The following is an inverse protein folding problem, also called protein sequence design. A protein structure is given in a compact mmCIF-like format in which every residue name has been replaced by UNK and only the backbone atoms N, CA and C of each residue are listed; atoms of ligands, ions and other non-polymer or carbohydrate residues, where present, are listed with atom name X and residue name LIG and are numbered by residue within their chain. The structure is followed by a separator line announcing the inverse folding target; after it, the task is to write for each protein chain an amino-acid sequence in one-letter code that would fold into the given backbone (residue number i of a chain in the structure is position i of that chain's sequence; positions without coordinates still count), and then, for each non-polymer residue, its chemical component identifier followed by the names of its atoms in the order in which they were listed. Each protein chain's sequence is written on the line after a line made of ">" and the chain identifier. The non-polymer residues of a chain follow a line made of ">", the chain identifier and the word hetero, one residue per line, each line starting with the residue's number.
data_IF_844773684277
#
_entry.id   IF_844773684277
#
_cell.length_a   1.000
_cell.length_b   1.000
_cell.length_c   1.000
_cell.angle_alpha   90.00
_cell.angle_beta   90.00
_cell.angle_gamma   90.00
#
_symmetry.space_group_name_H-M   'P 1'
#
loop_
_entity.id
_entity.type
_entity.pdbx_description
1 polymer ?
#
# COMPACT_ATOMS: atom_id res chain seq x y z
N UNK A 1 -2.59 14.21 -1.98
CA UNK A 1 -4.12 13.38 -2.10
C UNK A 1 -4.03 13.32 -3.90
N UNK A 2 -3.64 12.07 -4.06
CA UNK A 2 -3.56 11.82 -5.31
C UNK A 2 -4.72 11.81 -6.40
N UNK A 3 -5.15 12.61 -7.18
CA UNK A 3 -6.51 12.40 -7.53
C UNK A 3 -6.56 11.61 -8.68
N UNK A 4 -6.85 9.76 -8.05
CA UNK A 4 -7.17 9.34 -8.70
C UNK A 4 -8.49 9.89 -9.51
N UNK A 5 -8.71 9.83 -10.82
CA UNK A 5 -10.15 10.41 -11.52
C UNK A 5 -10.74 9.04 -11.22
N UNK A 6 -11.76 9.19 -10.65
CA UNK A 6 -13.07 8.50 -10.94
C UNK A 6 -13.25 8.06 -12.26
N UNK A 7 -12.95 6.45 -12.43
CA UNK A 7 -13.96 6.31 -13.99
C UNK A 7 -15.08 6.34 -14.26
N UNK A 8 -15.51 7.43 -14.79
CA UNK A 8 -16.62 8.03 -14.54
C UNK A 8 -17.95 7.06 -15.40
N UNK A 9 -17.50 5.97 -15.43
CA UNK A 9 -18.40 5.04 -15.73
C UNK A 9 -18.21 3.66 -15.34
N UNK A 10 -19.47 3.00 -14.66
CA UNK A 10 -19.33 1.68 -13.98
C UNK A 10 -18.82 0.23 -14.62
N UNK A 11 -17.92 0.73 -15.82
CA UNK A 11 -16.93 -0.07 -16.75
C UNK A 11 -15.41 -0.25 -16.51
N UNK A 12 -15.34 -1.28 -16.53
CA UNK A 12 -13.77 -1.46 -16.76
C UNK A 12 -12.98 -0.57 -17.91
N UNK A 13 -11.72 -0.29 -17.45
CA UNK A 13 -11.18 0.49 -18.42
C UNK A 13 -11.22 -0.65 -20.03
N UNK A 14 -10.37 -1.27 -20.07
CA UNK A 14 -10.76 -2.32 -21.38
C UNK A 14 -12.11 -2.41 -21.78
N UNK A 15 -13.35 -2.60 -20.77
CA UNK A 15 -14.54 -2.34 -21.60
C UNK A 15 -15.01 -1.32 -22.34
N UNK A 16 -14.06 0.25 -21.67
CA UNK A 16 -14.34 1.30 -22.08
C UNK A 16 -13.38 1.44 -23.70
N UNK A 17 -12.51 0.77 -23.87
CA UNK A 17 -11.55 0.67 -24.81
C UNK A 17 -12.56 -0.39 -26.03
N UNK A 18 -13.54 -0.75 -25.92
CA UNK A 18 -14.12 -1.89 -26.84
C UNK A 18 -13.61 -3.32 -26.82
N UNK A 19 -13.47 -3.89 -25.72
CA UNK A 19 -13.26 -5.42 -25.15
C UNK A 19 -14.58 -5.83 -24.89
N UNK A 20 -15.44 -5.86 -26.00
CA UNK A 20 -17.15 -6.54 -25.57
C UNK A 20 -17.57 -7.97 -24.88
N UNK A 21 -16.06 -8.71 -24.73
CA UNK A 21 -16.32 -9.95 -24.18
C UNK A 21 -16.39 -9.58 -22.47
N UNK A 22 -16.43 -8.55 -22.10
CA UNK A 22 -16.29 -8.30 -20.80
C UNK A 22 -17.63 -7.59 -20.67
N UNK A 23 -18.65 -8.59 -19.96
CA UNK A 23 -20.40 -8.16 -19.64
C UNK A 23 -20.32 -7.16 -18.46
N UNK A 24 -21.44 -6.57 -18.44
CA UNK A 24 -21.67 -5.86 -16.74
C UNK A 24 -21.98 -7.23 -15.68
N UNK A 25 -22.46 -7.94 -16.21
CA UNK A 25 -22.83 -9.03 -15.23
C UNK A 25 -21.01 -9.39 -15.05
N UNK A 26 -20.70 -9.93 -15.30
CA UNK A 26 -18.91 -10.13 -14.46
C UNK A 26 -18.33 -9.15 -13.94
N UNK A 27 -18.39 -7.74 -14.44
CA UNK A 27 -18.15 -6.89 -13.52
C UNK A 27 -18.99 -6.53 -12.21
N UNK A 28 -19.99 -7.17 -12.22
CA UNK A 28 -21.29 -7.18 -10.55
C UNK A 28 -20.54 -8.09 -10.22
N UNK A 29 -19.94 -9.55 -10.66
CA UNK A 29 -19.72 -10.69 -9.84
C UNK A 29 -18.58 -10.16 -9.21
N UNK A 30 -17.53 -9.58 -9.99
CA UNK A 30 -16.32 -9.40 -9.08
C UNK A 30 -15.73 -8.27 -8.43
N UNK A 31 -17.21 -7.03 -8.46
CA UNK A 31 -17.51 -6.13 -7.42
C UNK A 31 -17.93 -6.79 -5.96
N UNK A 32 -18.76 -7.77 -6.63
CA UNK A 32 -20.14 -8.58 -5.47
C UNK A 32 -18.44 -9.10 -4.43
N UNK A 33 -17.75 -9.98 -4.98
CA UNK A 33 -16.24 -10.65 -4.10
C UNK A 33 -15.25 -9.73 -4.00
N UNK A 34 -15.25 -8.62 -3.69
CA UNK A 34 -13.81 -7.84 -3.79
C UNK A 34 -13.37 -8.31 -2.27
N UNK A 35 -14.36 -8.32 -1.19
CA UNK A 35 -13.36 -9.01 -0.03
C UNK A 35 -13.46 -10.26 0.19
N UNK A 36 -12.16 -10.41 -0.11
CA UNK A 36 -11.94 -12.19 0.00
C UNK A 36 -12.39 -13.21 1.75
N UNK A 37 -12.66 -13.98 1.78
CA UNK A 37 -13.33 -15.05 3.08
C UNK A 37 -11.71 -15.73 3.13
N UNK A 38 -12.12 -16.15 4.26
CA UNK A 38 -11.26 -17.39 4.72
C UNK A 38 -11.47 -18.39 3.75
N UNK A 39 -12.79 -19.16 3.55
CA UNK A 39 -13.03 -20.35 2.47
C UNK A 39 -12.67 -19.83 1.03
N UNK A 40 -11.87 -18.33 0.75
CA UNK A 40 -11.50 -17.89 -0.90
C UNK A 40 -10.03 -18.47 -0.58
N UNK A 41 -9.69 -18.18 0.79
CA UNK A 41 -8.16 -18.42 1.05
C UNK A 41 -7.69 -19.81 0.52
N UNK A 42 -8.57 -20.69 1.06
CA UNK A 42 -8.55 -21.73 1.40
C UNK A 42 -8.64 -23.15 -0.11
N UNK A 43 -9.52 -22.46 -1.01
CA UNK A 43 -9.45 -22.43 -2.16
C UNK A 43 -8.37 -22.03 -2.90
N UNK A 44 -7.62 -20.83 -2.99
CA UNK A 44 -6.57 -20.64 -3.53
C UNK A 44 -5.37 -21.54 -2.88
N UNK A 45 -4.71 -21.55 -1.53
CA UNK A 45 -4.06 -22.57 -1.17
C UNK A 45 -4.07 -23.98 -1.97
N UNK A 46 -5.15 -24.59 -2.08
CA UNK A 46 -5.23 -25.90 -3.17
C UNK A 46 -4.93 -25.65 -4.22
N UNK A 47 -5.47 -24.41 -5.18
CA UNK A 47 -5.22 -24.18 -6.51
C UNK A 47 -3.14 -23.87 -6.40
N UNK A 48 -2.99 -23.33 -5.78
CA UNK A 48 -1.53 -22.90 -5.69
C UNK A 48 -0.55 -24.50 -5.85
N UNK A 49 -1.03 -25.18 -4.10
CA UNK A 49 -0.42 -26.33 -4.68
C UNK A 49 -0.37 -26.95 -5.59
N UNK A 50 -1.53 -26.86 -6.37
CA UNK A 50 -1.81 -27.67 -7.76
C UNK A 50 -1.03 -26.87 -8.60
N UNK A 51 -1.22 -25.72 -8.83
CA UNK A 51 -0.70 -24.73 -10.12
C UNK A 51 1.07 -24.35 -10.35
N UNK A 52 1.54 -24.45 -8.99
CA UNK A 52 2.47 -24.22 -8.43
C UNK A 52 2.89 -21.97 -8.79
N UNK A 53 1.72 -21.38 -8.75
CA UNK A 53 1.66 -20.11 -8.59
C UNK A 53 0.47 -18.97 -8.32
N UNK A 54 0.74 -18.41 -7.26
CA UNK A 54 -0.21 -18.10 -6.22
C UNK A 54 -1.14 -17.00 -7.25
N UNK A 55 -0.86 -16.48 -8.45
CA UNK A 55 -1.22 -15.06 -8.16
C UNK A 55 -2.34 -15.82 -9.32
N UNK A 56 -2.00 -17.63 -9.94
CA UNK A 56 -2.94 -18.41 -10.92
C UNK A 56 -3.67 -18.83 -10.24
N UNK A 57 -3.13 -19.06 -8.95
CA UNK A 57 -4.43 -19.71 -8.01
C UNK A 57 -5.01 -18.54 -7.77
N UNK A 58 -5.16 -17.68 -6.84
CA UNK A 58 -6.16 -16.56 -6.64
C UNK A 58 -6.47 -15.95 -8.22
N UNK A 59 -6.32 -16.07 -9.19
CA UNK A 59 -7.37 -15.72 -10.48
C UNK A 59 -8.19 -16.98 -10.71
N UNK A 60 -7.82 -18.44 -10.29
CA UNK A 60 -8.89 -19.67 -10.50
C UNK A 60 -9.69 -19.22 -9.35
N UNK A 61 -9.62 -18.73 -8.33
CA UNK A 61 -10.26 -18.85 -6.93
C UNK A 61 -11.26 -17.83 -7.25
N UNK A 62 -10.32 -16.75 -7.73
CA UNK A 62 -11.62 -15.41 -7.40
C UNK A 62 -12.84 -16.14 -9.00
N UNK A 63 -12.58 -16.85 -10.01
CA UNK A 63 -13.00 -17.14 -11.11
C UNK A 63 -14.00 -18.14 -10.59
N UNK A 64 -13.91 -19.34 -9.59
CA UNK A 64 -14.86 -19.83 -8.92
C UNK A 64 -16.37 -19.19 -8.05
N UNK A 65 -15.81 -17.89 -7.75
CA UNK A 65 -16.73 -16.78 -7.21
C UNK A 65 -17.26 -15.95 -7.52
N UNK A 66 -16.84 -15.75 -9.21
CA UNK A 66 -17.68 -15.21 -10.35
C UNK A 66 -17.06 -15.83 -11.31
N UNK A 67 -18.35 -16.55 -11.60
CA UNK A 67 -17.82 -17.52 -12.71
C UNK A 67 -17.99 -16.69 -14.34
N UNK A 68 -19.21 -16.07 -14.20
CA UNK A 68 -18.87 -15.07 -15.45
C UNK A 68 -17.90 -14.25 -15.87
N UNK A 69 -17.29 -13.94 -14.83
CA UNK A 69 -15.79 -13.31 -14.84
C UNK A 69 -15.19 -14.12 -15.43
N UNK A 70 -14.54 -15.20 -15.28
CA UNK A 70 -13.58 -16.50 -14.84
C UNK A 70 -12.83 -16.37 -16.17
N UNK A 71 -13.12 -15.95 -17.27
CA UNK A 71 -12.64 -15.65 -18.84
C UNK A 71 -12.12 -14.92 -18.60
N UNK A 72 -12.20 -13.58 -18.30
CA UNK A 72 -11.83 -12.42 -18.46
C UNK A 72 -10.78 -12.07 -17.19
N UNK A 73 -10.78 -12.71 -16.39
CA UNK A 73 -9.58 -12.02 -15.02
C UNK A 73 -8.84 -11.97 -15.49
N UNK A 74 -7.82 -10.81 -15.55
CA UNK A 74 -6.53 -10.95 -15.86
C UNK A 74 -5.55 -11.21 -17.55
N UNK A 75 -7.13 -10.72 -18.02
CA UNK A 75 -7.09 -10.92 -19.49
C UNK A 75 -6.08 -9.95 -19.83
N UNK A 76 -5.26 -9.89 -20.43
CA UNK A 76 -3.89 -9.45 -21.15
C UNK A 76 -2.88 -8.92 -20.28
N UNK A 77 -3.10 -9.36 -18.71
CA UNK A 77 -1.82 -9.18 -17.78
C UNK A 77 -1.05 -9.87 -17.78
N UNK A 78 -0.06 -9.43 -17.42
CA UNK A 78 1.06 -10.54 -16.70
C UNK A 78 1.24 -10.53 -15.30
N UNK A 79 1.45 -11.52 -14.15
CA UNK A 79 1.52 -11.55 -12.58
C UNK A 79 1.91 -10.34 -11.79
N UNK A 80 3.01 -9.95 -12.53
CA UNK A 80 3.41 -9.08 -12.14
C UNK A 80 2.08 -7.20 -12.40
N UNK A 81 1.55 -7.19 -13.42
CA UNK A 81 0.70 -6.40 -13.00
C UNK A 81 -0.14 -6.53 -11.34
N UNK A 82 -0.67 -7.28 -10.74
CA UNK A 82 -1.15 -7.42 -9.76
C UNK A 82 -0.19 -7.32 -8.50
N UNK A 83 0.90 -8.32 -8.34
CA UNK A 83 1.93 -7.92 -7.31
C UNK A 83 2.81 -7.02 -7.49
N UNK A 84 3.43 -6.33 -8.02
CA UNK A 84 4.05 -4.85 -8.31
C UNK A 84 3.04 -4.14 -7.85
N UNK A 85 1.69 -3.32 -8.37
CA UNK A 85 1.41 -2.08 -8.42
C UNK A 85 0.38 -2.66 -6.63
N UNK A 86 -0.08 -3.77 -6.04
CA UNK A 86 -0.04 -3.90 -5.12
C UNK A 86 1.26 -3.47 -3.79
N UNK A 87 2.37 -3.93 -4.26
CA UNK A 87 3.34 -4.00 -3.53
C UNK A 87 3.74 -2.24 -3.44
N UNK A 88 3.53 -1.48 -4.61
CA UNK A 88 3.73 -0.07 -5.01
C UNK A 88 2.81 1.10 -3.53
N UNK A 89 1.36 0.05 -4.12
CA UNK A 89 0.31 0.86 -3.14
C UNK A 89 0.22 0.51 -1.31
N UNK A 90 0.42 -0.72 -1.12
CA UNK A 90 1.25 -1.32 0.29
C UNK A 90 2.27 -0.41 0.52
N UNK A 91 3.22 -0.13 0.15
CA UNK A 91 4.20 1.08 0.12
C UNK A 91 4.10 2.43 0.33
N UNK A 92 3.26 2.78 -0.07
CA UNK A 92 2.55 4.02 -0.52
C UNK A 92 2.04 4.26 1.01
N UNK A 93 1.20 3.55 1.67
CA UNK A 93 0.60 3.32 2.78
C UNK A 93 1.51 3.18 3.73
N UNK A 94 2.31 2.48 4.10
CA UNK A 94 2.73 2.44 4.80
C UNK A 94 3.77 3.83 4.96
N UNK A 95 4.49 4.53 3.75
CA UNK A 95 5.17 5.56 4.20
C UNK A 95 4.34 6.69 4.60
N UNK A 96 2.69 6.90 4.58
CA UNK A 96 2.11 7.66 4.73
C UNK A 96 1.55 7.48 6.53
N UNK A 97 1.83 6.32 7.27
CA UNK A 97 2.00 5.71 8.53
C UNK A 97 2.69 6.36 8.98
N UNK A 98 4.20 6.21 8.72
CA UNK A 98 5.85 6.61 8.96
C UNK A 98 5.93 8.08 9.18
N UNK A 99 5.29 9.12 8.01
CA UNK A 99 5.05 10.33 7.46
C UNK A 99 4.63 11.41 9.14
N UNK A 100 3.47 10.60 9.20
CA UNK A 100 2.94 11.16 10.37
C UNK A 100 3.91 10.51 11.64
N UNK A 101 4.11 9.72 12.30
CA UNK A 101 4.58 9.30 13.24
C UNK A 101 6.00 10.35 13.43
N UNK A 102 6.34 10.05 11.92
CA UNK A 102 8.11 11.29 12.32
C UNK A 102 7.79 12.10 12.42
N UNK A 103 6.55 13.14 11.82
CA UNK A 103 6.24 14.43 12.08
C UNK A 103 6.00 14.91 13.33
N UNK A 104 5.43 13.38 14.23
CA UNK A 104 4.96 13.68 15.36
C UNK A 104 6.24 13.91 16.39
N UNK A 105 7.46 13.03 16.17
CA UNK A 105 8.88 13.30 16.64
C UNK A 105 9.67 14.21 16.27
N UNK A 106 9.10 14.86 14.98
CA UNK A 106 9.21 16.13 15.10
C UNK A 106 9.22 17.45 15.86
N UNK A 107 7.99 17.01 16.13
CA UNK A 107 6.88 17.69 16.81
C UNK A 107 7.60 18.03 18.81
N UNK A 108 7.62 16.44 18.92
CA UNK A 108 7.94 16.51 20.44
C UNK A 108 9.72 17.16 20.74
N UNK A 109 10.48 16.63 19.90
CA UNK A 109 12.00 17.55 19.60
C UNK A 109 12.14 18.73 19.77
N UNK A 110 11.25 19.63 18.30
CA UNK A 110 10.86 20.48 18.87
C UNK A 110 10.56 21.63 19.98
N UNK A 111 9.68 20.61 20.72
CA UNK A 111 9.34 20.93 21.74
C UNK A 111 9.68 21.62 23.14
N UNK A 112 10.53 20.05 23.20
CA UNK A 112 12.12 19.50 23.89
C UNK A 112 13.10 20.72 23.54
N UNK A 113 13.54 21.07 22.58
CA UNK A 113 14.99 21.78 22.04
C UNK A 113 14.18 23.55 22.79
N UNK A 114 13.23 24.24 22.68
CA UNK A 114 12.20 25.53 22.80
C UNK A 114 12.21 25.13 24.36
N UNK A 115 12.02 24.31 25.30
CA UNK A 115 11.80 24.09 26.72
C UNK A 115 13.21 24.44 27.37
N UNK A 116 13.87 24.05 26.71
CA UNK A 116 15.71 23.64 27.33
C UNK A 116 16.61 24.61 26.35
N UNK A 117 16.33 25.72 25.78
CA UNK A 117 16.93 26.83 24.77
C UNK A 117 17.91 27.42 25.42
N UNK A 118 17.78 27.65 26.90
CA UNK A 118 18.45 28.59 27.68
C UNK A 118 19.55 27.77 28.53
N UNK A 119 19.29 26.32 28.68
CA UNK A 119 20.10 25.31 29.76
C UNK A 119 21.53 25.42 28.77
N UNK A 120 22.53 25.84 29.85
CA UNK A 120 23.81 25.78 29.76
C UNK A 120 24.16 24.50 29.39
N UNK A 121 24.94 23.48 28.75
CA UNK A 121 25.39 22.72 28.45
C UNK A 121 26.73 22.08 28.05
N UNK A 122 27.65 21.76 28.84
CA UNK A 122 29.04 21.03 27.79
C UNK A 122 28.75 20.38 26.29
N UNK A 123 29.31 21.27 25.37
CA UNK A 123 29.56 20.36 24.41
C UNK A 123 30.41 19.50 24.11
N UNK A 124 30.67 18.54 22.86
CA UNK A 124 31.58 17.15 22.85
C UNK A 124 31.74 17.42 21.41
N UNK A 125 33.28 17.48 21.28
CA UNK A 125 33.33 17.31 19.92
C UNK A 125 34.74 16.24 20.19
N UNK A 126 34.73 14.94 19.29
CA UNK A 126 35.45 14.00 19.32
C UNK A 126 35.58 13.11 21.00
N UNK A 127 33.92 13.31 21.19
CA UNK A 127 33.56 13.26 22.39
C UNK A 127 34.81 13.72 23.95
N UNK A 128 35.24 14.69 23.42
CA UNK A 128 36.23 15.25 24.17
C UNK A 128 35.29 16.87 24.51
N UNK A 129 35.64 17.73 25.94
CA UNK A 129 34.46 18.65 26.15
C UNK A 129 35.57 20.12 25.36
N UNK A 130 34.28 20.97 24.81
CA UNK A 130 34.22 21.73 24.03
C UNK A 130 33.70 22.95 24.08
N UNK A 131 33.57 23.90 23.36
CA UNK A 131 33.29 25.29 23.92
C UNK A 131 31.23 24.97 24.66
N UNK A 132 31.10 25.95 25.18
CA UNK A 132 29.63 26.00 26.07
C UNK A 132 28.33 25.74 24.84
N UNK A 133 27.29 25.72 25.01
CA UNK A 133 26.02 25.25 23.98
C UNK A 133 24.72 25.20 25.20
N UNK A 134 23.72 25.33 24.50
CA UNK A 134 22.46 24.80 25.42
C UNK A 134 21.78 23.39 25.19
N UNK A 135 21.31 23.01 25.90
CA UNK A 135 20.85 21.74 26.09
C UNK A 135 19.44 21.78 24.47
N UNK A 136 19.25 22.46 24.79
CA UNK A 136 18.01 22.95 23.76
C UNK A 136 19.17 22.94 22.00
N UNK A 137 19.64 23.80 22.18
CA UNK A 137 21.08 23.68 20.77
C UNK A 137 21.32 22.34 20.57
N UNK A 138 21.44 21.59 21.39
CA UNK A 138 22.07 20.42 21.01
C UNK A 138 21.04 19.45 20.56
N UNK A 139 19.64 19.18 21.11
CA UNK A 139 18.40 18.72 20.23
C UNK A 139 18.50 19.30 18.82
N UNK A 140 18.62 20.24 18.38
CA UNK A 140 18.56 20.99 16.95
C UNK A 140 19.26 20.93 16.21
N UNK A 141 20.24 19.76 16.60
CA UNK A 141 21.58 20.16 15.88
C UNK A 141 21.58 19.03 14.92
#
# INVERSE_FOLDING_TARGET
>A
MANVTPASTGASPEKELGIDTITDEALEQMRAHLTVTDKDFEVARIEEKTRRHDVMAHVHAFGAVAPAAAGIVHLGATSCFVTDNTELLLAREAMDLICKKVAEVIANLFAFALRWKSEPTLAYTHLQAAQLITVGKRAAQ
#
